data_IF_868748818388
#
_entry.id   IF_868748818388
#
_cell.length_a   1.000
_cell.length_b   1.000
_cell.length_c   1.000
_cell.angle_alpha   90.00
_cell.angle_beta   90.00
_cell.angle_gamma   90.00
#
_symmetry.space_group_name_H-M   'P 1'
#
loop_
_entity.id
_entity.type
_entity.pdbx_description
1 polymer ?
#
# COMPACT_ATOMS: atom_id res chain seq x y z
N UNK A 1 -11.08 20.86 -16.66
CA UNK A 1 -9.56 20.32 -17.01
C UNK A 1 -8.95 20.69 -16.04
N UNK A 2 -8.57 20.00 -14.52
CA UNK A 2 -7.99 20.45 -13.35
C UNK A 2 -7.11 19.48 -13.03
N UNK A 3 -5.80 19.30 -13.00
CA UNK A 3 -5.07 18.34 -12.66
C UNK A 3 -4.99 18.00 -11.57
N UNK A 4 -5.67 16.86 -11.11
CA UNK A 4 -5.41 15.63 -10.01
C UNK A 4 -4.08 14.81 -10.15
N UNK A 5 -2.86 15.82 -9.96
CA UNK A 5 -1.63 14.58 -10.33
C UNK A 5 -1.93 14.19 -8.95
N UNK A 6 -2.12 12.57 -8.97
CA UNK A 6 -1.88 11.80 -7.98
C UNK A 6 -0.61 11.62 -7.38
N UNK A 7 -0.33 12.50 -6.50
CA UNK A 7 0.95 12.83 -6.37
C UNK A 7 1.41 11.15 -5.06
N UNK A 8 2.28 10.36 -5.97
CA UNK A 8 2.95 9.37 -5.60
C UNK A 8 3.71 9.68 -3.73
N UNK A 9 3.76 8.62 -2.69
CA UNK A 9 3.98 8.71 -1.81
C UNK A 9 5.65 9.05 -2.11
N UNK A 10 6.36 10.28 -1.04
CA UNK A 10 6.99 10.00 -1.32
C UNK A 10 8.49 9.34 -1.60
N UNK A 11 8.29 8.24 -0.60
CA UNK A 11 8.77 7.33 -0.50
C UNK A 11 8.99 6.23 -1.52
N UNK A 12 8.23 6.38 -2.33
CA UNK A 12 7.64 5.54 -3.78
C UNK A 12 9.09 5.31 -4.66
N UNK A 13 9.57 6.02 -4.82
CA UNK A 13 10.95 6.01 -5.76
C UNK A 13 11.58 5.25 -5.05
N UNK A 14 11.79 5.16 -3.77
CA UNK A 14 12.58 4.46 -2.92
C UNK A 14 12.25 2.43 -3.26
N UNK A 15 11.68 2.33 -3.73
CA UNK A 15 10.80 1.18 -3.65
C UNK A 15 10.06 0.73 -5.36
N UNK A 16 11.33 1.88 -6.08
CA UNK A 16 10.70 1.84 -7.74
C UNK A 16 11.19 1.01 -8.19
N UNK A 17 12.19 0.16 -7.90
CA UNK A 17 13.27 -0.88 -8.79
C UNK A 17 12.84 -2.20 -7.80
N UNK A 18 12.19 -2.43 -6.83
CA UNK A 18 11.30 -3.58 -6.06
C UNK A 18 10.37 -4.31 -7.15
N UNK A 19 11.09 -5.69 -7.32
CA UNK A 19 10.18 -6.16 -8.42
C UNK A 19 8.75 -6.54 -7.38
N UNK A 20 7.25 -6.88 -8.31
CA UNK A 20 6.20 -7.21 -7.50
C UNK A 20 4.91 -5.97 -8.15
N UNK A 21 3.82 -6.43 -7.45
CA UNK A 21 3.07 -5.42 -7.47
C UNK A 21 2.36 -4.55 -6.93
N UNK A 22 3.19 -2.91 -7.15
CA UNK A 22 3.29 -2.20 -6.09
C UNK A 22 2.29 -0.54 -6.88
N UNK A 23 1.37 -0.59 -6.10
CA UNK A 23 0.21 0.22 -5.98
C UNK A 23 -0.29 1.53 -4.91
N UNK A 24 0.48 3.09 -5.57
CA UNK A 24 -0.01 3.88 -4.66
C UNK A 24 -1.33 4.09 -4.80
N UNK A 25 -2.14 4.61 -3.50
CA UNK A 25 -3.50 5.23 -3.14
C UNK A 25 -4.17 4.26 -3.61
N UNK A 26 -3.77 3.25 -3.43
CA UNK A 26 -4.77 1.44 -3.87
C UNK A 26 -5.78 1.32 -3.04
N UNK A 27 -7.11 1.10 -3.62
CA UNK A 27 -8.28 1.17 -2.90
C UNK A 27 -8.97 -0.04 -2.06
N UNK A 28 -8.90 -0.03 -0.54
CA UNK A 28 -8.90 -1.04 0.05
C UNK A 28 -10.14 -1.76 0.40
N UNK A 29 -11.38 -0.87 0.34
CA UNK A 29 -12.58 -0.94 -0.01
C UNK A 29 -12.73 -2.41 -0.70
N UNK A 30 -12.09 -2.59 -2.02
CA UNK A 30 -12.74 -3.93 -2.76
C UNK A 30 -11.99 -4.92 -2.06
N UNK A 31 -10.86 -5.03 -1.21
CA UNK A 31 -10.27 -6.29 -0.73
C UNK A 31 -10.55 -6.26 0.86
N UNK A 32 -11.82 -5.78 1.18
CA UNK A 32 -12.24 -5.97 2.68
C UNK A 32 -13.30 -6.59 2.46
N UNK A 33 -13.97 -7.39 3.29
CA UNK A 33 -15.30 -8.13 3.48
C UNK A 33 -16.05 -7.03 3.87
N UNK A 34 -16.29 -5.96 4.51
CA UNK A 34 -17.04 -5.19 4.63
C UNK A 34 -17.51 -4.20 3.34
N UNK A 35 -16.70 -4.44 2.00
CA UNK A 35 -16.78 -3.54 1.28
C UNK A 35 -16.55 -2.27 1.12
N UNK A 36 -15.86 -1.78 2.01
CA UNK A 36 -15.87 0.00 2.79
C UNK A 36 -14.12 0.07 3.29
N UNK A 37 -13.81 1.66 3.29
CA UNK A 37 -12.94 2.07 3.96
C UNK A 37 -11.88 2.74 2.36
N UNK A 38 -10.98 3.56 3.08
CA UNK A 38 -10.22 4.74 2.03
C UNK A 38 -8.94 3.84 1.63
N UNK A 39 -8.41 4.44 0.69
CA UNK A 39 -6.79 3.85 -0.15
C UNK A 39 -5.63 3.42 0.98
N UNK A 40 -5.06 2.52 0.80
CA UNK A 40 -3.60 2.43 1.26
C UNK A 40 -3.05 3.50 0.76
N UNK A 41 -1.88 4.50 1.59
CA UNK A 41 -0.79 5.38 0.97
C UNK A 41 -0.11 4.12 -0.42
N UNK A 42 0.07 3.59 0.01
CA UNK A 42 0.95 2.29 -1.14
C UNK A 42 0.35 1.09 -0.49
N UNK A 43 -0.05 -0.28 -1.53
CA UNK A 43 0.23 -1.44 -1.17
C UNK A 43 1.11 -1.88 -2.09
N UNK A 44 1.67 -3.12 -1.38
CA UNK A 44 2.33 -4.12 -1.54
C UNK A 44 2.00 -5.36 -1.88
N UNK A 45 1.92 -6.61 -2.91
CA UNK A 45 1.82 -7.62 -2.92
C UNK A 45 2.99 -8.35 -3.41
N UNK A 46 3.73 -9.04 -2.23
CA UNK A 46 4.99 -9.99 -2.65
C UNK A 46 4.54 -11.32 -3.14
N UNK A 47 5.14 -11.92 -4.12
CA UNK A 47 4.70 -13.07 -4.87
C UNK A 47 6.15 -13.84 -4.14
N UNK A 48 6.94 -13.36 -3.63
CA UNK A 48 8.62 -14.22 -2.57
C UNK A 48 8.40 -14.05 -1.34
N UNK A 49 9.08 -14.35 -0.81
CA UNK A 49 9.83 -13.89 0.60
C UNK A 49 11.21 -13.19 0.20
N UNK A 50 11.86 -13.53 -0.94
CA UNK A 50 12.48 -12.32 -1.16
C UNK A 50 12.50 -11.35 -1.45
N UNK A 51 11.16 -11.18 -2.06
CA UNK A 51 10.83 -9.90 -2.37
C UNK A 51 10.18 -9.27 -1.51
N UNK A 52 9.71 -9.47 -0.53
CA UNK A 52 8.83 -9.25 1.01
C UNK A 52 10.45 -8.38 1.80
N UNK A 53 11.57 -9.44 1.81
CA UNK A 53 12.98 -9.12 2.56
C UNK A 53 12.98 -7.55 1.77
N UNK A 54 12.93 -7.63 0.41
CA UNK A 54 13.61 -6.55 -0.17
C UNK A 54 13.42 -5.20 -0.26
N UNK A 55 11.70 -5.31 -0.12
CA UNK A 55 10.82 -4.00 0.19
C UNK A 55 11.02 -3.85 1.29
N UNK A 56 10.67 -4.65 2.32
CA UNK A 56 11.12 -4.26 3.66
C UNK A 56 12.58 -3.70 3.98
N UNK A 57 13.41 -3.70 3.39
CA UNK A 57 14.74 -3.37 3.30
C UNK A 57 15.42 -2.28 2.57
N UNK A 58 14.45 -1.94 1.45
CA UNK A 58 14.45 -0.50 0.76
C UNK A 58 13.63 0.53 1.53
N UNK A 59 12.83 -0.19 2.29
CA UNK A 59 11.77 1.08 2.66
C UNK A 59 12.47 1.43 4.04
N UNK A 60 12.29 3.65 3.54
CA UNK A 60 12.62 4.19 4.50
C UNK A 60 12.31 3.99 6.35
N UNK A 61 13.29 4.57 6.85
CA UNK A 61 13.09 4.23 8.50
C UNK A 61 11.96 5.17 8.66
N UNK A 62 10.74 4.73 9.93
CA UNK A 62 9.74 5.45 9.64
C UNK A 62 8.50 5.58 9.27
N UNK A 63 8.34 4.97 8.14
CA UNK A 63 7.37 4.78 7.24
C UNK A 63 6.30 3.59 7.75
N UNK A 64 5.41 3.83 8.41
CA UNK A 64 4.49 2.71 9.00
C UNK A 64 4.15 1.52 8.18
N UNK A 65 4.10 0.13 8.94
CA UNK A 65 3.64 -1.15 7.67
C UNK A 65 2.87 -1.62 8.65
N UNK A 66 1.34 -1.68 7.73
CA UNK A 66 0.19 -2.56 7.75
C UNK A 66 0.32 -3.93 7.05
N UNK A 67 0.38 -5.29 8.17
CA UNK A 67 0.41 -6.58 7.01
C UNK A 67 -1.48 -6.64 7.30
N UNK A 68 -1.91 -6.78 6.09
CA UNK A 68 -3.74 -7.42 5.56
C UNK A 68 -3.51 -8.32 5.22
N UNK A 69 -4.16 -9.66 5.85
CA UNK A 69 -4.42 -10.82 5.32
C UNK A 69 -5.64 -10.66 4.22
N UNK A 70 -6.96 -11.38 4.17
CA UNK A 70 -7.56 -11.82 3.37
C UNK A 70 -8.88 -10.08 3.52
N UNK A 71 -8.74 -9.54 4.45
CA UNK A 71 -9.69 -8.68 5.07
C UNK A 71 -11.26 -8.92 5.41
N UNK A 72 -11.21 -10.48 6.27
CA UNK A 72 -12.46 -11.31 6.75
C UNK A 72 -12.80 -9.92 7.91
N UNK A 73 -11.42 -9.58 8.69
CA UNK A 73 -11.68 -8.82 9.92
C UNK A 73 -10.85 -7.68 10.12
N UNK A 74 -11.44 -6.65 8.85
CA UNK A 74 -10.70 -5.40 9.02
C UNK A 74 -11.86 -4.59 8.31
N UNK A 75 -11.62 -3.32 9.58
CA UNK A 75 -12.22 -2.34 8.57
C UNK A 75 -11.63 -1.14 9.21
N UNK A 76 -11.30 -0.64 7.55
CA UNK A 76 -10.61 0.43 7.39
C UNK A 76 -11.43 1.63 7.42
N UNK A 77 -11.39 2.74 7.97
CA UNK A 77 -11.95 3.97 7.77
C UNK A 77 -11.69 4.91 6.54
N UNK A 78 -12.04 5.62 6.47
CA UNK A 78 -12.51 6.16 4.90
C UNK A 78 -11.42 7.07 4.59
N UNK A 79 -10.56 8.01 5.72
CA UNK A 79 -9.61 8.34 5.76
C UNK A 79 -7.96 7.43 5.51
N UNK A 80 -8.12 6.32 4.85
CA UNK A 80 -7.34 5.26 4.52
C UNK A 80 -6.19 4.64 5.05
N UNK A 81 -5.03 3.84 5.04
CA UNK A 81 -4.51 3.53 5.85
C UNK A 81 -3.00 3.93 5.35
N UNK A 82 -2.23 5.06 6.12
CA UNK A 82 -1.00 5.61 6.10
C UNK A 82 0.59 4.68 5.53
N UNK A 83 1.21 5.05 5.29
CA UNK A 83 2.72 4.10 5.02
C UNK A 83 2.23 3.16 3.17
#
# INVERSE_FOLDING_TARGET
MNALMTHRPDFFDALSHIAGNLAAHAPLAPLSWFRAGGPAELLYRPESRAELSACLAALPAGVPVCVIGAGSNLLVREGGVPG
#
